data_IF_852829188836
#
_entry.id   IF_852829188836
#
_cell.length_a   1.000
_cell.length_b   1.000
_cell.length_c   1.000
_cell.angle_alpha   90.00
_cell.angle_beta   90.00
_cell.angle_gamma   90.00
#
_symmetry.space_group_name_H-M   'P 1'
#
loop_
_entity.id
_entity.type
_entity.pdbx_description
1 polymer ?
#
# COMPACT_ATOMS: atom_id res chain seq x y z
N UNK A 1 -14.86 17.35 1.37
CA UNK A 1 -14.62 16.64 2.48
C UNK A 1 -12.73 16.53 1.57
N UNK A 2 -12.01 16.97 3.17
CA UNK A 2 -10.66 16.42 3.31
C UNK A 2 -10.59 15.18 3.13
N UNK A 3 -10.04 14.40 2.03
CA UNK A 3 -9.50 13.21 1.62
C UNK A 3 -8.00 13.24 1.96
N UNK A 4 -6.92 14.28 2.08
CA UNK A 4 -5.75 13.85 2.45
C UNK A 4 -5.48 15.20 3.37
N UNK A 5 -4.94 15.41 4.60
CA UNK A 5 -3.88 16.81 4.98
C UNK A 5 -2.75 16.54 5.72
N UNK A 6 -1.81 16.96 4.58
CA UNK A 6 -0.53 16.75 5.03
C UNK A 6 0.29 17.82 6.06
N UNK A 7 -0.48 18.69 6.57
CA UNK A 7 -0.55 19.87 7.66
C UNK A 7 -0.70 19.11 9.13
N UNK A 8 -1.41 17.58 8.73
CA UNK A 8 -1.23 16.70 10.34
C UNK A 8 0.15 15.98 10.39
N UNK A 9 -0.21 15.54 11.83
CA UNK A 9 0.95 14.35 11.38
C UNK A 9 1.29 13.53 10.76
N UNK A 10 2.01 13.18 9.73
CA UNK A 10 2.67 12.43 8.93
C UNK A 10 3.57 11.17 9.47
N UNK A 11 3.29 10.34 9.13
CA UNK A 11 4.38 9.22 10.21
C UNK A 11 5.30 8.19 8.43
N UNK A 12 6.33 8.35 8.10
CA UNK A 12 6.96 7.00 6.78
C UNK A 12 6.63 5.90 7.17
N UNK A 13 6.09 4.81 6.59
CA UNK A 13 6.23 3.81 7.23
C UNK A 13 6.89 2.53 5.75
N UNK A 14 7.00 1.28 6.75
CA UNK A 14 6.95 0.46 5.30
C UNK A 14 6.23 -1.01 5.73
N UNK A 15 5.72 -1.37 5.29
CA UNK A 15 4.81 -2.66 6.09
C UNK A 15 4.59 -4.11 5.39
N UNK A 16 5.81 -4.27 4.67
CA UNK A 16 6.23 -5.08 4.19
C UNK A 16 7.55 -5.58 4.25
N UNK A 17 8.37 -6.19 4.61
CA UNK A 17 9.64 -6.80 4.95
C UNK A 17 10.18 -7.97 5.31
N UNK A 18 11.49 -8.97 4.85
CA UNK A 18 11.37 -9.97 5.23
C UNK A 18 12.90 -9.95 5.94
N UNK A 19 13.44 -10.96 6.65
CA UNK A 19 14.46 -11.54 7.62
C UNK A 19 14.86 -12.31 7.22
N UNK A 20 16.49 -12.39 8.03
CA UNK A 20 17.31 -13.88 8.46
C UNK A 20 16.05 -14.83 8.77
N UNK A 21 14.98 -14.74 9.88
CA UNK A 21 14.09 -15.75 10.34
C UNK A 21 12.73 -16.01 9.29
N UNK A 22 12.89 -15.75 7.92
CA UNK A 22 12.55 -16.34 6.79
C UNK A 22 13.67 -16.40 5.60
N UNK A 23 13.30 -15.87 4.65
CA UNK A 23 14.16 -15.79 3.72
C UNK A 23 14.74 -14.53 3.34
N UNK A 24 14.90 -13.36 3.97
CA UNK A 24 15.62 -12.29 4.21
C UNK A 24 16.96 -12.72 4.39
N UNK A 25 18.04 -11.29 3.39
CA UNK A 25 19.38 -11.68 3.64
C UNK A 25 19.98 -10.70 4.98
N UNK A 26 18.89 -9.96 5.78
CA UNK A 26 19.03 -9.21 6.79
C UNK A 26 18.61 -10.11 8.01
N UNK A 27 19.79 -9.33 9.56
CA UNK A 27 18.57 -9.62 10.78
C UNK A 27 17.58 -8.87 11.21
N UNK A 28 16.62 -9.03 11.94
CA UNK A 28 15.91 -8.02 12.34
C UNK A 28 16.47 -6.49 12.73
N UNK A 29 17.47 -6.76 13.43
CA UNK A 29 17.98 -5.72 14.02
C UNK A 29 18.69 -4.57 13.06
N UNK A 30 19.48 -5.51 12.02
CA UNK A 30 20.10 -5.04 10.73
C UNK A 30 18.83 -3.81 9.58
N UNK A 31 17.93 -4.80 9.50
CA UNK A 31 16.72 -3.93 8.81
C UNK A 31 16.39 -3.13 9.41
N UNK A 32 16.00 -3.16 10.88
CA UNK A 32 15.59 -1.57 11.51
C UNK A 32 16.96 -0.31 11.54
N UNK A 33 17.79 -0.45 12.04
CA UNK A 33 19.11 0.32 11.59
C UNK A 33 18.56 1.04 10.16
N UNK A 34 18.26 0.07 9.39
CA UNK A 34 18.24 -0.01 7.63
C UNK A 34 17.58 0.81 7.41
N UNK A 35 16.14 1.08 7.78
CA UNK A 35 14.61 1.81 7.51
C UNK A 35 14.88 3.16 8.16
N UNK A 36 15.60 2.99 9.76
CA UNK A 36 15.80 3.93 10.52
C UNK A 36 16.78 5.29 10.11
N UNK A 37 17.92 4.44 9.30
CA UNK A 37 18.83 5.53 8.68
C UNK A 37 17.88 6.24 7.21
N UNK A 38 17.54 5.79 6.86
CA UNK A 38 16.55 6.53 5.52
C UNK A 38 14.93 6.87 6.02
N UNK A 39 15.19 7.58 7.53
CA UNK A 39 14.07 8.61 8.14
C UNK A 39 12.66 7.87 7.94
N UNK A 40 12.71 6.34 8.45
CA UNK A 40 10.96 5.97 8.50
C UNK A 40 10.99 5.79 10.23
N UNK A 41 9.48 5.62 10.40
CA UNK A 41 9.03 6.14 11.37
C UNK A 41 8.69 4.90 11.91
N UNK A 42 8.20 4.06 11.31
CA UNK A 42 7.79 2.70 11.73
C UNK A 42 7.95 1.76 10.55
N UNK A 43 7.60 0.42 10.82
CA UNK A 43 8.23 -0.74 10.09
C UNK A 43 7.38 -2.04 10.38
N UNK A 44 6.59 -2.51 9.36
CA UNK A 44 6.44 -4.01 10.01
C UNK A 44 6.80 -4.95 9.47
N UNK A 45 7.87 -6.13 10.15
CA UNK A 45 8.81 -7.00 9.96
C UNK A 45 7.62 -8.46 9.72
N UNK A 46 7.14 -8.70 8.47
CA UNK A 46 6.21 -9.72 8.44
C UNK A 46 6.93 -10.58 7.26
N UNK A 47 7.85 -11.46 7.56
CA UNK A 47 8.53 -12.87 7.83
C UNK A 47 7.41 -14.19 7.24
N UNK A 48 8.06 -14.96 6.84
CA UNK A 48 6.86 -15.72 6.11
C UNK A 48 6.44 -16.71 7.06
N UNK A 49 5.08 -16.80 7.49
CA UNK A 49 4.19 -17.86 8.41
C UNK A 49 4.47 -17.70 9.87
N UNK A 50 5.12 -16.72 10.27
CA UNK A 50 5.70 -16.80 11.34
C UNK A 50 5.39 -14.74 11.66
N UNK A 51 5.07 -14.98 12.98
CA UNK A 51 5.28 -13.61 13.80
C UNK A 51 7.01 -13.94 14.88
N UNK A 52 7.81 -12.66 13.90
CA UNK A 52 9.94 -13.02 14.55
C UNK A 52 9.51 -12.24 14.96
N UNK A 53 8.68 -11.05 15.24
CA UNK A 53 9.44 -9.86 16.16
C UNK A 53 8.25 -9.55 16.94
N UNK A 54 8.34 -9.03 18.15
CA UNK A 54 7.08 -8.10 19.44
C UNK A 54 7.73 -6.68 18.80
N UNK A 55 6.08 -6.02 18.34
CA UNK A 55 6.07 -4.66 18.57
C UNK A 55 6.60 -3.77 19.44
N UNK A 56 8.04 -3.08 19.13
CA UNK A 56 8.71 -2.60 19.95
C UNK A 56 8.85 -0.95 19.31
N UNK A 57 9.67 0.17 20.40
CA UNK A 57 10.18 1.16 19.84
C UNK A 57 11.42 0.68 19.76
N UNK A 58 12.44 0.91 18.95
CA UNK A 58 13.65 0.61 18.63
C UNK A 58 14.17 1.92 17.97
N UNK A 59 15.45 2.68 19.06
CA UNK A 59 16.46 3.55 18.60
C UNK A 59 15.32 4.91 17.97
N UNK A 60 14.00 5.14 18.13
CA UNK A 60 13.00 5.81 17.38
C UNK A 60 12.01 5.60 15.81
N UNK A 61 12.44 3.95 15.79
CA UNK A 61 11.49 3.40 15.14
C UNK A 61 10.66 2.55 15.74
N UNK A 62 9.29 2.49 15.37
CA UNK A 62 8.54 2.03 15.83
C UNK A 62 8.44 0.55 14.84
N UNK A 63 8.88 -0.58 15.40
CA UNK A 63 8.63 -2.24 14.69
C UNK A 63 7.76 -2.93 14.97
N UNK A 64 7.12 -2.95 13.61
CA UNK A 64 5.55 -3.44 14.13
C UNK A 64 5.59 -4.88 13.86
N UNK A 65 5.09 -6.11 14.68
CA UNK A 65 4.99 -7.03 14.76
C UNK A 65 3.91 -7.57 13.66
N UNK A 66 4.40 -8.66 12.34
CA UNK A 66 3.34 -9.16 11.36
C UNK A 66 3.67 -10.34 10.88
N UNK A 67 3.12 -10.99 9.59
CA UNK A 67 3.66 -11.82 9.21
C UNK A 67 2.90 -12.41 7.73
N UNK A 68 3.44 -12.52 6.65
CA UNK A 68 3.07 -12.12 5.47
C UNK A 68 2.53 -14.36 5.15
N UNK A 69 1.60 -14.52 4.87
CA UNK A 69 1.06 -15.66 4.21
C UNK A 69 0.95 -16.00 3.33
N UNK A 70 1.62 -17.02 2.59
CA UNK A 70 2.13 -18.02 0.85
C UNK A 70 0.88 -18.66 0.55
N UNK A 71 0.23 -18.28 -0.65
CA UNK A 71 -0.79 -19.33 -0.78
C UNK A 71 -0.97 -20.03 -2.75
N UNK A 72 -0.66 -20.95 -2.92
CA UNK A 72 -0.30 -21.41 -4.36
C UNK A 72 -1.67 -22.08 -4.47
N UNK A 73 -2.16 -21.28 -5.95
CA UNK A 73 -3.31 -21.48 -6.92
C UNK A 73 -2.75 -22.24 -8.01
N UNK A 74 -3.59 -22.85 -8.57
CA UNK A 74 -3.04 -23.01 -10.17
C UNK A 74 -3.02 -21.87 -10.75
N UNK A 75 -1.69 -21.31 -11.61
CA UNK A 75 -1.65 -20.27 -11.98
C UNK A 75 -1.22 -19.03 -11.79
N UNK A 76 -1.55 -18.83 -10.27
CA UNK A 76 -1.10 -17.45 -9.53
C UNK A 76 -0.52 -18.32 -8.06
N UNK A 77 -0.26 -17.00 -7.50
CA UNK A 77 -0.11 -17.49 -6.06
C UNK A 77 -1.04 -15.93 -5.21
N UNK A 78 -1.50 -16.45 -4.29
CA UNK A 78 -2.30 -15.19 -3.31
C UNK A 78 -1.14 -15.11 -1.98
N UNK A 79 -0.67 -14.04 -1.50
CA UNK A 79 0.12 -13.48 -0.74
C UNK A 79 -0.73 -12.60 0.61
N UNK A 80 -1.29 -12.66 1.39
CA UNK A 80 -2.11 -11.63 2.40
C UNK A 80 -0.83 -11.33 3.48
N UNK A 81 -0.54 -10.42 3.80
CA UNK A 81 0.22 -9.28 4.87
C UNK A 81 -0.70 -9.00 5.93
N UNK A 82 -0.27 -9.80 6.91
CA UNK A 82 -1.48 -9.65 8.49
C UNK A 82 -0.18 -8.58 9.54
N UNK A 83 -0.59 -7.24 9.79
CA UNK A 83 -0.12 -5.73 10.11
C UNK A 83 -0.36 -5.79 11.77
N UNK A 84 0.67 -6.19 12.92
CA UNK A 84 -0.32 -6.01 14.28
C UNK A 84 -0.56 -7.26 14.99
N UNK A 85 -0.69 -8.17 14.47
CA UNK A 85 -0.82 -9.84 14.94
C UNK A 85 0.05 -10.43 15.46
N UNK A 86 -0.64 -11.51 16.52
CA UNK A 86 0.15 -11.82 17.35
C UNK A 86 0.24 -13.15 16.64
N UNK A 87 1.77 -13.96 17.48
CA UNK A 87 1.58 -15.34 16.72
C UNK A 87 0.82 -16.35 16.60
N UNK A 88 -0.41 -16.05 17.80
CA UNK A 88 -1.42 -16.93 17.44
C UNK A 88 -2.27 -17.55 16.15
N UNK A 89 -2.02 -16.34 15.35
CA UNK A 89 -2.13 -16.60 13.81
C UNK A 89 -1.60 -17.45 12.87
N UNK A 90 -0.31 -17.28 12.91
CA UNK A 90 0.40 -18.67 12.14
C UNK A 90 -0.07 -20.01 13.08
N UNK A 91 -0.64 -20.44 14.12
CA UNK A 91 -1.26 -21.50 14.73
C UNK A 91 -2.65 -21.96 13.84
N UNK A 92 -3.50 -20.40 13.71
CA UNK A 92 -4.80 -21.11 13.00
C UNK A 92 -4.50 -21.08 11.38
N UNK A 93 -4.15 -20.85 10.76
CA UNK A 93 -3.52 -20.75 9.29
C UNK A 93 -2.65 -21.64 8.66
N UNK A 94 -2.91 -22.71 8.50
CA UNK A 94 -1.96 -23.67 8.44
C UNK A 94 -1.55 -23.30 6.48
N UNK A 95 -0.80 -24.31 6.03
CA UNK A 95 -0.74 -24.49 4.56
C UNK A 95 -1.73 -25.47 3.98
N UNK A 96 -2.60 -25.77 3.96
CA UNK A 96 -3.86 -26.39 3.47
C UNK A 96 -5.33 -25.27 3.81
N UNK A 97 -4.78 -24.31 4.37
CA UNK A 97 -5.95 -22.96 4.36
C UNK A 97 -6.34 -22.72 3.19
N UNK A 98 -7.40 -22.06 3.09
CA UNK A 98 -8.07 -21.20 1.82
C UNK A 98 -7.34 -19.94 1.93
N UNK A 99 -7.09 -18.37 1.20
CA UNK A 99 -6.47 -17.26 1.56
C UNK A 99 -7.24 -16.49 2.75
N UNK A 100 -8.93 -16.67 1.98
CA UNK A 100 -9.92 -15.80 2.88
C UNK A 100 -9.30 -16.43 4.81
N UNK A 101 -9.43 -17.33 4.95
CA UNK A 101 -8.74 -17.80 6.18
C UNK A 101 -7.77 -17.14 7.28
N UNK A 102 -6.71 -16.73 6.10
CA UNK A 102 -5.51 -16.03 6.99
C UNK A 102 -6.23 -14.24 7.21
N UNK A 103 -6.98 -14.08 6.26
CA UNK A 103 -8.02 -12.79 6.12
C UNK A 103 -8.90 -12.73 7.32
N UNK A 104 -9.55 -13.90 7.59
CA UNK A 104 -10.50 -13.75 8.32
C UNK A 104 -9.73 -13.67 10.02
N UNK A 105 -8.69 -14.57 10.44
CA UNK A 105 -8.30 -14.85 11.44
C UNK A 105 -7.10 -13.42 11.60
N UNK A 106 -6.73 -12.46 10.38
CA UNK A 106 -6.17 -11.33 10.85
C UNK A 106 -6.93 -10.28 11.51
N UNK A 107 -8.14 -10.46 10.96
CA UNK A 107 -9.18 -9.61 11.76
C UNK A 107 -9.58 -10.11 12.84
N UNK A 108 -9.91 -10.93 12.94
CA UNK A 108 -10.26 -11.67 14.39
C UNK A 108 -9.51 -11.10 15.46
N UNK A 109 -8.29 -11.35 15.17
CA UNK A 109 -6.91 -11.03 16.09
C UNK A 109 -6.67 -9.53 16.38
N UNK A 110 -7.72 -8.65 15.51
CA UNK A 110 -7.30 -7.13 15.04
C UNK A 110 -6.00 -6.61 14.29
N UNK A 111 -5.29 -7.62 13.99
CA UNK A 111 -4.68 -7.23 12.84
C UNK A 111 -5.36 -6.43 11.17
N UNK A 112 -4.01 -5.99 10.66
CA UNK A 112 -5.16 -5.53 9.63
C UNK A 112 -4.55 -6.17 8.42
N UNK A 113 -5.51 -6.73 7.61
CA UNK A 113 -4.74 -7.53 6.28
C UNK A 113 -4.51 -6.69 5.38
N UNK A 114 -3.57 -6.80 4.54
CA UNK A 114 -3.22 -6.40 3.17
C UNK A 114 -2.76 -7.59 1.98
N UNK A 115 -3.40 -7.34 0.76
CA UNK A 115 -3.00 -7.99 -0.58
C UNK A 115 -2.18 -7.71 -0.55
N UNK A 116 -0.67 -8.51 -1.02
CA UNK A 116 0.48 -8.12 -1.09
C UNK A 116 0.31 -8.13 -3.11
N UNK A 117 1.70 -7.47 -3.38
CA UNK A 117 1.72 -7.29 -4.79
C UNK A 117 0.96 -8.49 -5.84
N UNK A 118 -0.09 -7.89 -5.78
CA UNK A 118 -1.14 -8.37 -6.95
C UNK A 118 -0.97 -8.90 -8.41
N UNK A 119 -0.01 -8.18 -8.94
CA UNK A 119 0.49 -7.81 -10.48
C UNK A 119 1.61 -9.30 -10.32
N UNK A 120 2.79 -8.90 -9.12
CA UNK A 120 3.62 -10.20 -9.33
C UNK A 120 2.92 -11.80 -8.86
N UNK A 121 2.05 -11.46 -8.45
CA UNK A 121 1.16 -13.08 -8.02
C UNK A 121 0.37 -13.58 -9.04
N UNK A 122 0.45 -12.43 -10.35
CA UNK A 122 -0.29 -12.79 -11.20
C UNK A 122 -2.27 -12.95 -11.11
N UNK A 123 -2.45 -12.10 -9.53
CA UNK A 123 -3.88 -12.48 -9.55
C UNK A 123 -4.90 -11.41 -10.38
N UNK A 124 -5.69 -12.55 -10.66
CA UNK A 124 -6.82 -11.91 -11.90
C UNK A 124 -7.87 -11.45 -10.92
N UNK A 125 -8.36 -10.13 -11.37
CA UNK A 125 -9.61 -9.50 -10.46
C UNK A 125 -10.94 -10.22 -9.91
N UNK A 126 -10.96 -11.48 -10.60
CA UNK A 126 -12.27 -12.10 -10.03
C UNK A 126 -11.57 -13.03 -8.99
N UNK A 127 -10.29 -12.95 -8.86
CA UNK A 127 -10.13 -13.72 -7.55
C UNK A 127 -9.39 -12.87 -6.58
N UNK A 128 -9.05 -10.90 -6.62
CA UNK A 128 -9.59 -10.27 -5.95
C UNK A 128 -10.24 -9.44 -5.57
N UNK A 129 -11.52 -10.20 -5.58
CA UNK A 129 -12.52 -9.26 -6.01
C UNK A 129 -13.64 -10.23 -4.82
N UNK A 130 -13.23 -11.36 -4.96
CA UNK A 130 -13.91 -12.43 -3.97
C UNK A 130 -13.23 -12.98 -3.18
N UNK A 131 -12.22 -11.90 -2.45
CA UNK A 131 -11.84 -11.63 -1.14
C UNK A 131 -12.47 -10.79 -0.19
N UNK A 132 -12.82 -11.60 1.04
CA UNK A 132 -13.86 -10.60 1.69
C UNK A 132 -13.14 -9.65 3.04
N UNK A 133 -13.40 -8.88 3.63
CA UNK A 133 -12.72 -8.24 4.58
C UNK A 133 -11.16 -7.84 4.71
N UNK A 134 -10.96 -7.75 3.30
CA UNK A 134 -9.53 -6.98 3.07
C UNK A 134 -9.73 -6.17 2.35
N UNK A 135 -9.27 -3.94 2.41
CA UNK A 135 -9.86 -3.36 2.22
C UNK A 135 -8.02 -2.61 1.69
N UNK A 136 -7.24 -3.22 1.60
CA UNK A 136 -6.05 -2.82 1.40
C UNK A 136 -5.36 -3.64 0.28
N UNK A 137 -4.42 -3.03 -0.48
CA UNK A 137 -3.69 -3.59 -1.42
C UNK A 137 -2.48 -2.58 -1.67
N UNK A 138 -1.38 -3.16 -2.25
CA UNK A 138 -0.15 -3.07 -2.55
C UNK A 138 -0.43 -2.56 -3.70
N UNK A 139 -0.35 -1.48 -4.32
CA UNK A 139 -0.58 -0.90 -5.55
C UNK A 139 0.90 -1.06 -5.99
N UNK A 140 2.00 -0.68 -5.45
CA UNK A 140 3.49 -1.29 -5.47
C UNK A 140 4.37 -1.89 -4.43
N UNK A 141 5.11 -2.51 -5.67
CA UNK A 141 5.56 -3.34 -4.40
C UNK A 141 7.56 -3.45 -5.32
N UNK A 142 8.36 -3.29 -4.25
CA UNK A 142 9.61 -2.92 -5.03
C UNK A 142 10.80 -3.91 -5.31
N UNK A 143 10.44 -4.99 -4.71
CA UNK A 143 11.23 -6.34 -5.20
C UNK A 143 10.75 -6.85 -6.08
N UNK A 144 8.97 -7.18 -6.40
CA UNK A 144 8.19 -7.31 -7.72
C UNK A 144 9.00 -6.77 -9.01
N UNK A 145 9.72 -5.33 -8.59
CA UNK A 145 9.91 -4.34 -10.17
C UNK A 145 11.64 -4.96 -10.44
N UNK A 146 12.36 -5.99 -9.33
CA UNK A 146 13.22 -6.47 -9.56
C UNK A 146 13.62 -7.40 -11.08
N UNK A 147 14.89 -7.48 -11.99
CA UNK A 147 14.49 -8.21 -13.32
C UNK A 147 14.30 -9.33 -13.03
N UNK A 148 14.84 -10.41 -12.44
CA UNK A 148 14.42 -11.60 -12.03
C UNK A 148 13.04 -11.62 -11.89
N UNK A 149 11.91 -10.75 -11.77
CA UNK A 149 10.85 -10.88 -11.13
C UNK A 149 9.82 -10.16 -12.19
N UNK A 150 10.41 -10.09 -13.50
CA UNK A 150 9.66 -9.87 -14.89
C UNK A 150 8.92 -8.11 -14.52
N UNK A 151 9.53 -7.05 -13.82
CA UNK A 151 9.15 -5.69 -13.58
C UNK A 151 8.09 -5.79 -13.32
N UNK A 152 6.93 -6.47 -12.29
CA UNK A 152 5.78 -6.24 -12.09
C UNK A 152 5.72 -5.69 -10.68
N UNK A 153 6.26 -4.75 -10.56
CA UNK A 153 6.10 -3.96 -9.57
C UNK A 153 4.41 -2.99 -9.23
N UNK A 154 4.02 -2.70 -10.24
CA UNK A 154 3.08 -1.88 -10.44
C UNK A 154 1.89 -2.77 -10.36
N UNK A 155 0.71 -2.65 -9.77
CA UNK A 155 -0.37 -3.31 -9.76
C UNK A 155 -1.42 -2.04 -10.19
N UNK A 156 -1.32 -1.16 -10.52
CA UNK A 156 -2.51 -0.14 -10.83
C UNK A 156 -3.67 -0.70 -11.97
N UNK A 157 -2.90 -1.35 -13.03
CA UNK A 157 -4.06 -1.45 -13.61
C UNK A 157 -5.21 -2.76 -13.40
N UNK A 158 -4.53 -3.67 -12.96
CA UNK A 158 -5.61 -4.72 -11.82
C UNK A 158 -6.55 -4.34 -10.80
N UNK A 159 -6.03 -3.34 -9.91
CA UNK A 159 -6.55 -2.91 -8.93
C UNK A 159 -7.74 -1.90 -9.86
N UNK A 160 -7.52 -1.16 -10.80
CA UNK A 160 -8.22 0.06 -11.23
C UNK A 160 -9.34 -1.29 -12.11
N UNK A 161 -9.43 -1.96 -12.61
CA UNK A 161 -10.71 -2.93 -12.84
C UNK A 161 -11.09 -3.43 -11.64
N UNK A 162 -10.62 -3.76 -10.30
CA UNK A 162 -11.17 -4.12 -9.41
C UNK A 162 -12.45 -2.81 -8.82
N UNK A 163 -11.35 -1.73 -8.78
CA UNK A 163 -12.42 -0.83 -8.34
C UNK A 163 -13.45 -0.14 -9.19
N UNK A 164 -13.22 -0.27 -10.94
CA UNK A 164 -14.22 -0.58 -11.84
C UNK A 164 -15.59 -1.23 -11.35
N UNK A 165 -15.25 -2.12 -10.80
CA UNK A 165 -16.12 -3.70 -10.52
C UNK A 165 -16.38 -3.36 -9.29
N UNK A 166 -16.59 -2.28 -8.43
CA UNK A 166 -17.43 -1.99 -7.31
C UNK A 166 -16.38 -2.38 -5.98
N UNK A 167 -15.29 -2.94 -6.56
CA UNK A 167 -14.22 -3.26 -5.30
C UNK A 167 -12.78 -2.36 -5.03
N UNK A 168 -13.03 -1.35 -5.00
CA UNK A 168 -12.27 -0.85 -4.76
C UNK A 168 -11.34 -1.07 -3.47
N UNK A 169 -9.65 -0.90 -3.51
CA UNK A 169 -8.89 -0.99 -2.14
C UNK A 169 -8.62 0.20 -2.35
N UNK A 170 -8.21 0.60 -0.78
CA UNK A 170 -6.95 1.54 -0.40
C UNK A 170 -5.15 1.02 -0.67
N UNK A 171 -4.83 1.32 -0.88
CA UNK A 171 -3.33 1.27 -2.25
C UNK A 171 -2.33 2.28 -1.13
N UNK A 172 -1.67 0.78 -0.53
CA UNK A 172 -0.19 1.09 0.42
C UNK A 172 0.95 0.74 -0.81
N UNK A 173 2.02 1.41 -0.80
CA UNK A 173 3.67 0.62 -1.26
C UNK A 173 4.27 0.54 -0.08
N UNK A 174 4.77 -0.83 -0.97
CA UNK A 174 5.93 -1.61 0.41
C UNK A 174 7.64 -2.01 -0.89
N UNK A 175 8.14 -2.14 0.07
CA UNK A 175 9.77 -2.82 -0.50
C UNK A 175 9.79 -3.97 -0.43
N UNK A 176 8.98 -4.96 0.08
CA UNK A 176 8.66 -6.38 0.41
C UNK A 176 10.15 -7.38 0.33
N UNK A 177 11.19 -6.45 1.10
CA UNK A 177 12.97 -6.34 0.96
C UNK A 177 13.39 -8.04 1.26
N UNK A 178 14.10 -8.38 0.62
CA UNK A 178 14.55 -9.34 0.89
C UNK A 178 15.93 -9.66 0.68
N UNK A 179 16.64 -9.18 -0.41
CA UNK A 179 17.71 -8.89 -0.19
C UNK A 179 18.76 -7.01 -0.12
N UNK A 180 17.72 -6.71 0.12
CA UNK A 180 18.87 -5.37 0.57
C UNK A 180 19.59 -4.45 -0.21
N UNK A 181 19.97 -4.96 -1.25
CA UNK A 181 20.23 -4.22 -2.55
C UNK A 181 19.41 -3.83 -3.64
N UNK A 182 18.88 -2.46 -3.32
CA UNK A 182 18.56 -2.15 -4.34
C UNK A 182 16.85 -2.22 -4.06
N UNK A 183 16.44 -3.35 -3.11
CA UNK A 183 15.19 -3.84 -3.01
C UNK A 183 14.51 -3.02 -1.50
N UNK A 184 15.16 -2.77 -0.61
CA UNK A 184 14.72 -1.70 0.64
C UNK A 184 15.03 -0.50 0.56
N UNK A 185 14.22 0.48 1.17
CA UNK A 185 13.98 1.64 1.35
C UNK A 185 13.23 2.79 0.01
N UNK A 186 12.73 2.20 -0.75
CA UNK A 186 12.69 2.61 -2.05
C UNK A 186 11.24 3.09 -2.68
N UNK A 187 10.17 2.64 -1.52
CA UNK A 187 9.06 2.76 -1.42
C UNK A 187 8.15 2.82 -0.46
N UNK A 188 7.37 3.69 0.15
CA UNK A 188 6.35 3.21 1.14
C UNK A 188 4.70 4.53 1.27
N UNK A 189 4.70 3.98 2.36
CA UNK A 189 3.12 4.07 3.10
C UNK A 189 3.18 5.35 3.96
N UNK A 190 2.63 6.77 3.26
CA UNK A 190 2.74 8.09 4.31
C UNK A 190 1.65 8.17 5.24
N UNK A 191 1.25 7.92 6.31
CA UNK A 191 0.16 7.30 7.54
C UNK A 191 0.14 8.82 8.47
N UNK A 192 -1.21 9.42 8.14
CA UNK A 192 -1.96 10.62 9.22
C UNK A 192 -1.88 10.06 10.64
N UNK A 193 -1.31 10.13 11.28
CA UNK A 193 -1.69 9.34 12.85
C UNK A 193 -1.12 10.75 13.67
N UNK A 194 -1.68 10.73 15.07
CA UNK A 194 -1.33 11.86 15.94
C UNK A 194 -0.05 10.30 16.77
N UNK A 195 0.15 9.94 17.01
CA UNK A 195 0.76 9.11 17.75
C UNK A 195 1.20 7.37 16.63
N UNK A 196 2.54 7.47 17.05
CA UNK A 196 3.44 6.53 16.56
C UNK A 196 3.51 5.33 17.17
N UNK A 197 2.43 4.69 17.31
CA UNK A 197 2.00 3.13 18.03
C UNK A 197 1.34 2.22 17.25
N UNK A 198 1.76 0.91 17.23
CA UNK A 198 1.03 -0.07 16.78
C UNK A 198 -0.89 0.72 16.52
N UNK A 199 -1.76 0.31 17.77
CA UNK A 199 -2.82 0.50 17.73
C UNK A 199 -3.27 2.07 16.64
N UNK A 200 -2.35 3.00 16.81
CA UNK A 200 -2.63 4.22 16.21
C UNK A 200 -1.96 4.31 14.32
N UNK A 201 -1.35 3.12 14.40
CA UNK A 201 -1.19 2.97 13.18
C UNK A 201 -2.52 2.07 12.17
N UNK A 202 -2.28 1.41 12.92
CA UNK A 202 -3.56 0.11 12.77
C UNK A 202 -4.97 0.69 12.38
N UNK A 203 -5.39 1.82 13.21
CA UNK A 203 -6.66 2.47 13.05
C UNK A 203 -6.57 3.74 11.77
N UNK A 204 -5.36 4.05 11.56
CA UNK A 204 -4.87 4.92 10.38
C UNK A 204 -5.14 4.18 9.32
N UNK A 205 -4.55 3.14 9.29
CA UNK A 205 -4.60 1.83 7.99
C UNK A 205 -6.11 1.60 7.74
N UNK A 206 -6.78 1.19 8.84
CA UNK A 206 -8.29 0.80 8.52
C UNK A 206 -9.48 2.13 8.22
N UNK A 207 -8.95 3.44 8.43
CA UNK A 207 -9.87 4.72 7.91
C UNK A 207 -9.49 4.81 6.67
N UNK A 208 -8.26 4.36 5.92
CA UNK A 208 -8.00 4.89 4.75
C UNK A 208 -7.03 6.45 4.72
N UNK A 209 -6.64 6.46 5.98
CA UNK A 209 -5.96 7.67 6.16
C UNK A 209 -4.43 7.90 6.32
N UNK A 210 -4.10 7.20 4.80
CA UNK A 210 -2.89 7.20 4.02
C UNK A 210 -2.78 7.25 2.56
N UNK A 211 -1.62 7.48 2.07
CA UNK A 211 -1.41 6.93 0.23
C UNK A 211 0.10 6.64 0.14
N UNK A 212 0.24 5.70 -0.76
CA UNK A 212 1.37 5.48 -0.97
C UNK A 212 2.62 5.49 -2.13
N UNK A 213 3.70 5.63 -1.83
CA UNK A 213 4.73 6.90 -2.80
C UNK A 213 6.10 5.87 -3.21
N UNK A 214 6.70 7.06 -3.94
CA UNK A 214 7.94 6.08 -4.06
C UNK A 214 9.41 7.75 -4.34
N UNK A 215 8.25 9.01 -3.47
CA UNK A 215 8.88 10.12 -3.83
C UNK A 215 8.25 11.17 -3.87
N UNK A 216 7.35 11.56 -4.71
CA UNK A 216 6.26 12.37 -4.67
C UNK A 216 5.47 12.36 -3.03
N UNK A 217 4.67 13.72 -2.91
CA UNK A 217 4.23 13.94 -2.02
C UNK A 217 2.74 14.68 -2.14
N UNK A 218 1.78 14.11 -1.69
CA UNK A 218 0.62 14.85 -1.48
C UNK A 218 0.49 15.67 -0.67
N UNK A 219 0.25 16.84 -0.07
CA UNK A 219 0.18 17.74 0.61
C UNK A 219 -1.54 18.15 0.88
N UNK A 220 -2.15 18.12 0.02
CA UNK A 220 -3.38 17.91 0.00
C UNK A 220 -4.55 17.64 -0.77
N UNK A 221 -5.79 16.67 -0.73
CA UNK A 221 -6.50 16.23 -1.50
C UNK A 221 -8.18 16.42 -0.87
N UNK A 222 -8.45 17.23 -2.07
CA UNK A 222 -9.84 17.70 -1.67
C UNK A 222 -11.08 16.90 -2.49
N UNK A 223 -12.13 16.77 -2.05
CA UNK A 223 -13.08 16.71 -2.86
C UNK A 223 -14.02 17.22 -2.72
N UNK A 224 -14.92 18.52 -3.15
CA UNK A 224 -16.31 18.95 -3.03
C UNK A 224 -17.46 18.15 -3.64
N UNK A 225 -17.73 17.11 -4.23
CA UNK A 225 -18.18 16.51 -4.86
C UNK A 225 -18.51 16.40 -6.75
N UNK A 226 -18.05 17.61 -7.12
CA UNK A 226 -17.82 17.50 -8.49
C UNK A 226 -16.21 17.91 -8.63
N UNK A 227 -15.51 18.64 -8.08
CA UNK A 227 -14.12 18.67 -8.37
C UNK A 227 -13.02 17.98 -7.09
N UNK A 228 -12.37 17.68 -8.02
CA UNK A 228 -10.67 17.37 -7.19
C UNK A 228 -9.47 18.17 -7.07
N UNK A 229 -9.20 18.60 -5.95
CA UNK A 229 -8.62 19.53 -5.92
C UNK A 229 -7.39 19.15 -5.21
N UNK A 230 -6.06 18.94 -5.58
CA UNK A 230 -5.10 18.72 -5.22
C UNK A 230 -3.60 19.42 -4.76
N UNK A 231 -3.51 19.62 -4.18
CA UNK A 231 -1.90 20.14 -3.66
C UNK A 231 -0.72 19.17 -3.22
N UNK A 232 0.73 19.12 -3.70
CA UNK A 232 1.45 18.00 -4.19
C UNK A 232 2.77 18.98 -4.05
N UNK A 233 3.94 17.96 -3.63
CA UNK A 233 5.53 18.52 -4.16
C UNK A 233 5.64 18.62 -5.59
N UNK A 234 6.70 19.39 -6.17
CA UNK A 234 6.52 19.63 -7.52
C UNK A 234 6.87 18.52 -8.55
N UNK A 235 5.60 18.18 -9.38
CA UNK A 235 5.59 16.83 -10.28
C UNK A 235 5.80 17.49 -11.71
N UNK A 236 5.53 16.53 -12.35
CA UNK A 236 5.63 16.35 -13.61
C UNK A 236 4.21 16.92 -14.40
N UNK A 237 3.66 15.45 -13.38
CA UNK A 237 2.26 15.09 -14.14
C UNK A 237 1.66 14.44 -13.00
N UNK A 238 0.21 15.22 -12.93
CA UNK A 238 -0.89 14.71 -12.25
C UNK A 238 -2.18 13.71 -13.21
N UNK A 239 -2.06 12.68 -12.90
CA UNK A 239 -3.15 11.57 -13.50
C UNK A 239 -4.40 11.60 -12.03
N UNK A 240 -5.66 11.54 -13.43
CA UNK A 240 -6.84 10.98 -12.44
C UNK A 240 -7.60 9.54 -13.24
N UNK A 241 -6.73 8.60 -12.75
CA UNK A 241 -7.26 7.38 -13.56
C UNK A 241 -9.10 7.17 -12.60
N UNK A 242 -9.57 6.55 -13.73
CA UNK A 242 -11.09 6.00 -13.13
C UNK A 242 -11.32 5.11 -13.93
N UNK A 243 -12.67 4.50 -13.62
CA UNK A 243 -13.60 3.20 -14.50
C UNK A 243 -13.10 3.88 -16.16
N UNK A 244 -13.48 4.74 -16.28
CA UNK A 244 -13.33 5.08 -17.87
C UNK A 244 -12.34 4.92 -18.47
N UNK A 245 -12.19 4.35 -19.46
CA UNK A 245 -10.77 3.84 -20.39
C UNK A 245 -10.52 5.17 -21.31
N UNK A 246 -11.52 5.76 -21.12
CA UNK A 246 -11.03 7.38 -22.13
C UNK A 246 -11.69 8.45 -21.30
N UNK A 247 -11.15 9.68 -21.24
CA UNK A 247 -11.55 11.02 -21.17
C UNK A 247 -10.34 11.93 -21.31
N UNK A 248 -11.34 12.85 -21.53
CA UNK A 248 -10.37 14.28 -21.45
C UNK A 248 -9.71 14.82 -20.32
N UNK A 249 -9.34 15.82 -20.50
CA UNK A 249 -8.42 16.59 -19.09
C UNK A 249 -7.94 16.01 -17.92
N UNK A 250 -8.04 14.78 -17.72
CA UNK A 250 -7.85 13.73 -16.76
C UNK A 250 -6.24 13.65 -16.50
N UNK A 251 -5.03 14.48 -17.26
CA UNK A 251 -4.09 14.36 -17.16
C UNK A 251 -3.46 15.95 -17.03
N UNK A 252 -2.71 16.49 -16.41
CA UNK A 252 -2.20 17.77 -16.01
C UNK A 252 -0.48 17.35 -16.49
N UNK A 253 0.27 17.83 -17.46
CA UNK A 253 1.70 17.75 -17.48
C UNK A 253 2.35 19.55 -17.47
N UNK A 254 3.48 19.57 -16.80
CA UNK A 254 3.94 21.31 -16.74
C UNK A 254 5.19 20.83 -16.03
N UNK A 255 5.96 21.79 -15.91
CA UNK A 255 7.01 22.12 -15.05
C UNK A 255 6.79 22.27 -13.61
N UNK A 256 7.56 21.73 -12.62
CA UNK A 256 7.13 21.62 -11.54
C UNK A 256 5.11 22.06 -10.61
N UNK A 257 4.44 21.23 -11.52
CA UNK A 257 2.86 21.08 -10.90
C UNK A 257 3.11 20.71 -9.30
N UNK A 258 2.62 21.78 -9.15
CA UNK A 258 2.16 21.78 -7.25
C UNK A 258 0.86 21.81 -6.83
N UNK A 259 -0.12 21.96 -7.99
CA UNK A 259 -1.53 22.55 -7.47
C UNK A 259 -2.36 22.20 -8.87
N UNK A 260 -3.44 21.17 -9.08
CA UNK A 260 -4.15 20.95 -10.03
C UNK A 260 -5.86 20.87 -9.62
N UNK A 261 -6.56 20.99 -10.23
CA UNK A 261 -8.11 20.53 -10.50
C UNK A 261 -8.59 20.43 -11.13
N UNK A 262 -9.18 18.88 -10.85
CA UNK A 262 -10.02 18.40 -11.80
C UNK A 262 -11.65 17.97 -11.85
N UNK A 263 -11.89 18.79 -13.04
CA UNK A 263 -13.07 18.43 -12.68
C UNK A 263 -13.87 17.24 -13.01
N UNK A 264 -14.85 16.35 -11.94
CA UNK A 264 -15.25 14.93 -12.36
C UNK A 264 -16.28 14.98 -13.86
N UNK A 265 -15.85 13.94 -14.36
CA UNK A 265 -16.81 14.13 -15.98
C UNK A 265 -18.29 13.57 -15.43
N UNK A 266 -19.15 13.65 -15.13
CA UNK A 266 -20.65 13.22 -15.04
C UNK A 266 -20.51 12.08 -15.83
N UNK A 267 -20.02 11.46 -16.66
CA UNK A 267 -19.54 9.99 -16.56
C UNK A 267 -19.16 9.11 -16.01
N UNK A 268 -18.36 9.54 -15.05
CA UNK A 268 -17.91 8.40 -14.10
C UNK A 268 -19.05 8.42 -12.39
N UNK A 269 -18.89 7.34 -12.35
CA UNK A 269 -20.03 6.33 -11.93
C UNK A 269 -19.08 5.61 -10.25
N UNK A 270 -18.07 5.31 -10.58
CA UNK A 270 -17.80 4.24 -9.38
C UNK A 270 -16.12 4.46 -8.51
N UNK A 271 -15.23 5.27 -9.83
CA UNK A 271 -14.01 5.93 -8.56
C UNK A 271 -13.42 7.17 -9.27
N UNK A 272 -12.38 7.97 -8.94
CA UNK A 272 -11.73 8.37 -9.41
C UNK A 272 -10.36 8.26 -8.35
N UNK A 273 -9.32 8.43 -8.70
CA UNK A 273 -7.73 8.57 -8.09
C UNK A 273 -7.20 9.02 -8.42
N UNK A 274 -5.96 9.92 -7.48
CA UNK A 274 -4.92 10.59 -7.97
C UNK A 274 -3.96 10.06 -8.46
N UNK A 275 -2.93 10.05 -8.92
CA UNK A 275 -1.51 9.76 -9.47
C UNK A 275 -0.29 11.08 -9.96
N UNK A 276 0.70 11.11 -8.83
CA UNK A 276 1.60 11.95 -9.11
C UNK A 276 2.65 11.35 -9.68
N UNK A 277 3.62 12.24 -11.00
CA UNK A 277 4.69 11.48 -11.36
C UNK A 277 6.02 12.72 -11.10
N UNK A 278 6.96 12.53 -10.60
CA UNK A 278 8.23 13.35 -10.87
C UNK A 278 8.73 13.50 -12.12
N UNK A 279 10.06 14.00 -11.78
CA UNK A 279 10.83 13.83 -13.52
C UNK A 279 11.53 12.92 -13.10
N UNK A 280 11.85 11.88 -12.05
CA UNK A 280 12.62 10.77 -12.43
C UNK A 280 11.60 10.05 -12.61
N UNK A 281 10.46 9.85 -13.04
CA UNK A 281 9.57 8.60 -13.03
C UNK A 281 8.85 7.99 -12.02
N UNK A 282 8.85 8.90 -10.51
CA UNK A 282 8.64 8.66 -9.15
C UNK A 282 7.42 8.22 -9.11
N UNK A 283 6.51 7.60 -8.69
CA UNK A 283 5.15 8.24 -8.64
C UNK A 283 4.49 7.88 -7.02
N UNK A 284 3.49 8.88 -6.87
CA UNK A 284 2.77 8.67 -5.65
C UNK A 284 1.14 8.15 -5.90
N UNK A 285 0.65 7.85 -5.50
CA UNK A 285 -1.01 7.10 -5.75
C UNK A 285 -1.65 7.66 -4.43
N UNK A 286 -2.95 7.80 -4.44
CA UNK A 286 -4.17 8.05 -3.78
C UNK A 286 -5.00 6.97 -3.22
N UNK A 287 -5.60 6.87 -2.53
CA UNK A 287 -6.59 5.94 -2.21
C UNK A 287 -7.63 6.44 -3.28
N UNK A 288 -8.51 5.36 -3.69
CA UNK A 288 -9.76 5.92 -4.74
C UNK A 288 -10.55 6.73 -3.75
N UNK A 289 -11.58 7.26 -4.41
CA UNK A 289 -12.55 8.32 -4.20
C UNK A 289 -13.49 7.47 -4.76
N UNK A 290 -14.70 6.91 -4.13
CA UNK A 290 -15.28 6.27 -4.54
C UNK A 290 -16.85 7.05 -4.70
N UNK A 291 -17.35 7.18 -5.93
CA UNK A 291 -18.69 7.84 -6.21
C UNK A 291 -19.89 7.13 -6.00
N UNK A 292 -20.21 7.59 -5.24
CA UNK A 292 -22.10 7.15 -5.11
C UNK A 292 -22.81 7.70 -6.16
N UNK A 293 -22.88 7.34 -6.97
CA UNK A 293 -23.73 8.05 -8.51
C UNK A 293 -24.37 7.06 -9.08
#
# INVERSE_FOLDING_TARGET
>A
MILWDGARRVLKGNLHVHTTLSDGKRTPDEVRARYRSHGYDFLAITDHRRVTTETAMVDGLLSIRGIEFDFNLTGQVIHIVGIGVPEEVAQTVTYGSAPQRAIDEINRLGGVPVLAHPAWSLNTPDVICALRDISISEIYNTVSGLPWNADRADSSGILDICAAMGHAKNLVASDDAHFYNGDACQSWTMVASEENTEEAIKAALRRGDFYATRGPEFKRIEFDGHTVSVDCSAVRTVWFPSELPWGSGRVFTGENLTHVEYPISELNRRFVRVVLEDENGKRAWSNPIVLDK
#
